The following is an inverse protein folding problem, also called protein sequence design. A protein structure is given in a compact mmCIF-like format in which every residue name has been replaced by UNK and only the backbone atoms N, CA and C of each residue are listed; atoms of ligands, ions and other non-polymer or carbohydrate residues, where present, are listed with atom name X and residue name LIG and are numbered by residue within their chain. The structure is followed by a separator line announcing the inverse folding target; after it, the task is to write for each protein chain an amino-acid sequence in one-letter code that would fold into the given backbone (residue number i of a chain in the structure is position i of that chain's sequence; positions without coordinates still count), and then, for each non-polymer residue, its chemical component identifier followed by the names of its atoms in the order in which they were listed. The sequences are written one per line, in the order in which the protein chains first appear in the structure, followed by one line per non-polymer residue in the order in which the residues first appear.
data_IF_848581108640
#
_entry.id   IF_848581108640
#
_cell.length_a   1.000
_cell.length_b   1.000
_cell.length_c   1.000
_cell.angle_alpha   90.00
_cell.angle_beta   90.00
_cell.angle_gamma   90.00
#
_symmetry.space_group_name_H-M   'P 1'
#
loop_
_entity.id
_entity.type
_entity.pdbx_description
1 polymer ?
#
# COMPACT_ATOMS: atom_id res chain seq x y z
N UNK A 1 -26.61 7.01 -1.09
CA UNK A 1 -25.27 7.10 -0.60
C UNK A 1 -24.79 5.57 -0.18
N UNK A 2 -24.13 5.32 -0.57
CA UNK A 2 -23.04 3.80 -0.62
C UNK A 2 -22.03 3.85 0.46
N UNK A 3 -21.97 2.56 1.52
CA UNK A 3 -21.08 2.85 2.75
C UNK A 3 -19.76 3.25 2.85
N UNK A 4 -19.05 2.88 1.20
CA UNK A 4 -17.56 3.33 0.97
C UNK A 4 -17.54 4.88 0.86
N UNK A 5 -18.88 5.84 0.55
CA UNK A 5 -18.96 6.93 0.34
C UNK A 5 -18.28 7.90 1.78
N UNK A 6 -17.99 9.19 1.43
CA UNK A 6 -16.96 9.64 2.43
C UNK A 6 -18.14 10.71 2.46
N UNK A 7 -17.99 11.21 4.33
CA UNK A 7 -18.28 12.20 5.09
C UNK A 7 -18.21 13.39 4.32
N UNK A 8 -18.34 14.49 4.63
CA UNK A 8 -17.79 15.80 3.85
C UNK A 8 -16.90 16.29 5.07
N UNK A 9 -16.86 16.05 5.84
CA UNK A 9 -15.70 16.25 7.25
C UNK A 9 -14.35 15.39 6.48
N UNK A 10 -14.93 14.20 6.13
CA UNK A 10 -13.94 13.39 5.71
C UNK A 10 -12.78 13.68 3.74
N UNK A 11 -14.04 14.25 3.32
CA UNK A 11 -13.75 14.82 1.95
C UNK A 11 -13.20 16.36 2.01
N UNK A 12 -13.66 16.99 3.45
CA UNK A 12 -12.80 18.15 3.58
C UNK A 12 -10.99 18.11 3.59
N UNK A 13 -10.42 16.88 4.40
CA UNK A 13 -9.67 16.31 4.96
C UNK A 13 -8.92 15.63 2.88
N UNK A 14 -9.34 15.65 2.84
CA UNK A 14 -8.44 14.52 1.62
C UNK A 14 -8.46 15.95 0.38
N UNK A 15 -9.15 16.89 0.45
CA UNK A 15 -9.19 17.95 -0.76
C UNK A 15 -8.57 19.09 -0.27
N UNK A 16 -8.32 19.46 1.30
CA UNK A 16 -7.06 19.97 1.74
C UNK A 16 -5.64 19.22 1.52
N UNK A 17 -5.13 17.98 1.01
CA UNK A 17 -4.39 17.29 1.00
C UNK A 17 -4.44 17.48 -0.88
N UNK A 18 -5.16 17.05 -0.83
CA UNK A 18 -4.94 17.19 -3.00
C UNK A 18 -4.73 18.65 -3.56
N UNK A 19 -5.16 19.66 -2.96
CA UNK A 19 -5.28 21.01 -3.11
C UNK A 19 -5.41 21.74 -4.15
N UNK A 20 -6.21 21.16 -5.28
CA UNK A 20 -6.95 21.56 -6.38
C UNK A 20 -7.89 22.46 -6.82
N UNK A 21 -7.79 23.48 -7.09
CA UNK A 21 -8.57 24.20 -7.05
C UNK A 21 -9.91 24.93 -8.57
N UNK A 22 -9.28 23.81 -9.07
CA UNK A 22 -9.91 23.64 -10.52
C UNK A 22 -11.23 23.37 -10.88
N UNK A 23 -12.25 24.46 -11.38
CA UNK A 23 -13.82 24.31 -11.33
C UNK A 23 -13.82 23.06 -12.04
N UNK A 24 -14.75 21.87 -11.71
CA UNK A 24 -14.88 20.99 -12.74
C UNK A 24 -16.50 20.90 -12.87
N UNK A 25 -16.96 20.05 -13.95
CA UNK A 25 -18.57 19.51 -14.20
C UNK A 25 -18.89 18.86 -13.25
N UNK A 26 -18.01 17.90 -12.23
CA UNK A 26 -18.33 17.36 -11.18
C UNK A 26 -17.87 17.04 -10.02
N UNK A 27 -18.24 17.41 -9.28
CA UNK A 27 -17.41 17.39 -7.44
C UNK A 27 -15.99 16.32 -7.24
N UNK A 28 -15.12 16.23 -6.82
CA UNK A 28 -13.79 15.67 -6.57
C UNK A 28 -14.45 15.01 -6.14
N UNK A 29 -15.36 15.17 -4.93
CA UNK A 29 -15.98 13.78 -4.05
C UNK A 29 -16.30 12.62 -4.56
N UNK A 30 -17.35 12.78 -5.91
CA UNK A 30 -18.03 11.79 -6.68
C UNK A 30 -16.76 11.14 -7.24
N UNK A 31 -15.79 11.56 -7.34
CA UNK A 31 -15.39 10.80 -7.93
C UNK A 31 -14.03 9.70 -7.54
N UNK A 32 -14.04 10.40 -5.95
CA UNK A 32 -13.16 10.20 -4.86
C UNK A 32 -14.01 8.57 -4.64
N UNK A 33 -15.62 8.47 -4.65
CA UNK A 33 -16.02 7.84 -3.69
C UNK A 33 -16.43 6.54 -4.86
N UNK A 34 -16.22 7.20 -5.98
CA UNK A 34 -16.13 6.16 -7.12
C UNK A 34 -14.82 5.17 -7.55
N UNK A 35 -14.03 6.22 -7.00
CA UNK A 35 -12.93 5.23 -7.10
C UNK A 35 -12.75 4.30 -5.25
N UNK A 36 -13.22 4.71 -4.69
CA UNK A 36 -13.06 4.15 -3.05
C UNK A 36 -14.43 2.81 -3.26
N UNK A 37 -15.48 2.81 -4.23
CA UNK A 37 -16.47 2.22 -3.85
C UNK A 37 -15.89 0.52 -5.28
N UNK A 38 -15.03 1.15 -5.99
CA UNK A 38 -14.00 0.05 -7.22
C UNK A 38 -13.28 -0.88 -6.44
N UNK A 39 -12.14 0.26 -5.54
CA UNK A 39 -11.56 -0.56 -4.75
C UNK A 39 -12.26 -1.82 -3.66
N UNK A 40 -13.23 -1.20 -3.02
CA UNK A 40 -13.85 -2.13 -1.70
C UNK A 40 -14.83 -3.33 -2.23
N UNK A 41 -15.42 -2.65 -3.62
CA UNK A 41 -15.86 -3.56 -4.47
C UNK A 41 -15.76 -4.44 -5.05
N UNK A 42 -14.41 -4.30 -6.13
CA UNK A 42 -14.25 -5.23 -7.00
C UNK A 42 -14.35 -5.23 -8.27
N UNK A 43 -15.69 -4.16 -8.33
CA UNK A 43 -16.13 -4.14 -9.62
C UNK A 43 -15.33 -3.98 -10.65
N UNK A 44 -15.32 -4.30 -12.11
CA UNK A 44 -14.99 -3.77 -13.08
C UNK A 44 -15.35 -1.77 -13.82
N UNK A 45 -14.40 -1.27 -14.12
CA UNK A 45 -14.61 -0.13 -14.51
C UNK A 45 -15.90 0.53 -15.60
N UNK A 46 -16.15 -0.76 -16.20
CA UNK A 46 -17.59 -0.58 -17.09
C UNK A 46 -18.51 -0.35 -16.32
N UNK A 47 -18.65 -1.29 -14.96
CA UNK A 47 -20.07 -1.60 -14.39
C UNK A 47 -20.16 -0.82 -12.75
N UNK A 48 -19.13 -0.01 -13.14
CA UNK A 48 -19.49 1.55 -12.08
C UNK A 48 -20.89 1.58 -12.19
N UNK A 49 -21.59 1.89 -10.92
CA UNK A 49 -22.96 2.22 -10.63
C UNK A 49 -23.57 3.59 -11.49
N UNK A 50 -24.65 4.09 -12.13
CA UNK A 50 -24.81 5.45 -12.94
C UNK A 50 -24.67 6.67 -11.82
N UNK A 51 -24.99 6.51 -10.77
CA UNK A 51 -24.89 7.53 -9.87
C UNK A 51 -23.90 8.08 -10.15
N UNK A 52 -22.53 7.70 -10.11
CA UNK A 52 -21.43 8.11 -10.04
C UNK A 52 -20.83 8.89 -11.62
N UNK A 53 -20.01 9.21 -11.55
CA UNK A 53 -19.34 10.04 -13.01
C UNK A 53 -19.12 8.93 -13.69
N UNK A 54 -19.73 9.17 -15.09
CA UNK A 54 -18.91 8.01 -16.05
C UNK A 54 -17.23 7.59 -15.76
N UNK A 55 -17.63 5.56 -15.70
CA UNK A 55 -16.27 5.18 -15.46
C UNK A 55 -14.59 6.04 -16.29
N UNK A 56 -15.12 6.44 -17.77
CA UNK A 56 -13.85 6.68 -18.54
C UNK A 56 -13.33 8.19 -17.75
N UNK A 57 -14.05 8.94 -17.14
CA UNK A 57 -13.85 10.45 -16.21
C UNK A 57 -12.94 9.59 -14.96
N UNK A 58 -13.87 8.91 -14.26
CA UNK A 58 -13.12 8.28 -12.67
C UNK A 58 -11.72 7.76 -13.14
N UNK A 59 -11.70 6.82 -14.10
CA UNK A 59 -10.92 5.91 -14.97
C UNK A 59 -9.88 6.87 -14.77
N UNK A 60 -9.63 8.40 -15.89
CA UNK A 60 -8.85 9.65 -16.25
C UNK A 60 -8.24 10.09 -14.95
N UNK A 61 -9.18 10.19 -13.82
CA UNK A 61 -8.61 10.66 -12.54
C UNK A 61 -7.54 9.44 -11.70
N UNK A 62 -8.58 8.53 -12.16
CA UNK A 62 -7.42 7.09 -10.93
C UNK A 62 -5.98 7.66 -11.72
N UNK A 63 -5.77 7.33 -13.06
CA UNK A 63 -4.57 7.24 -13.61
C UNK A 63 -3.82 8.24 -13.38
N UNK A 64 -4.20 10.00 -13.73
CA UNK A 64 -3.61 10.95 -13.63
C UNK A 64 -3.04 10.93 -12.38
N UNK A 65 -3.96 10.50 -10.86
CA UNK A 65 -3.31 10.39 -9.59
C UNK A 65 -2.16 9.46 -9.08
N UNK A 66 -2.49 8.43 -10.42
CA UNK A 66 -1.02 7.31 -9.89
C UNK A 66 -0.09 8.12 -10.43
N UNK A 67 -0.26 8.65 -12.21
CA UNK A 67 1.01 9.34 -13.02
C UNK A 67 1.51 10.15 -11.65
N UNK A 68 1.03 11.35 -10.71
CA UNK A 68 1.30 12.50 -10.47
C UNK A 68 1.52 12.34 -9.03
N UNK A 69 1.45 10.73 -8.29
CA UNK A 69 1.56 10.79 -6.79
C UNK A 69 0.89 11.25 -5.82
N UNK A 70 -0.41 11.32 -6.76
CA UNK A 70 -1.47 11.93 -5.20
C UNK A 70 -1.64 10.70 -4.39
N UNK A 71 -1.60 9.66 -4.98
CA UNK A 71 -2.14 8.84 -3.87
C UNK A 71 -1.22 8.52 -3.01
N UNK A 72 0.32 8.68 -2.69
CA UNK A 72 0.86 8.28 -2.06
C UNK A 72 0.67 9.59 -1.35
N UNK A 73 0.86 11.00 -1.74
CA UNK A 73 1.07 12.31 -1.29
C UNK A 73 -0.13 11.93 0.08
N UNK A 74 -1.67 11.41 -0.52
CA UNK A 74 -2.76 11.35 -0.03
C UNK A 74 -2.72 10.64 1.39
N UNK A 75 -2.15 9.23 1.07
CA UNK A 75 -1.83 8.27 2.11
C UNK A 75 -0.83 8.64 3.09
N UNK A 76 0.02 9.76 2.56
CA UNK A 76 1.34 9.96 3.80
C UNK A 76 0.69 10.66 4.95
N UNK A 77 0.14 11.90 4.40
CA UNK A 77 -0.65 12.85 5.41
C UNK A 77 -1.53 12.80 6.17
N UNK A 78 -2.55 11.49 5.65
CA UNK A 78 -3.25 10.89 6.63
C UNK A 78 -2.65 9.93 7.74
N UNK A 79 -1.83 9.41 7.44
CA UNK A 79 -0.78 8.52 8.07
C UNK A 79 -0.16 9.38 9.34
N UNK A 80 0.39 10.43 9.01
CA UNK A 80 0.80 11.53 9.68
C UNK A 80 -0.07 11.87 10.64
N UNK A 81 -1.22 12.50 10.38
CA UNK A 81 -2.83 13.05 11.16
C UNK A 81 -3.19 11.80 12.08
N UNK A 82 -2.98 10.41 11.33
CA UNK A 82 -3.41 9.60 12.12
C UNK A 82 -2.67 9.01 13.00
N UNK A 83 -1.14 9.48 12.98
CA UNK A 83 -0.35 8.92 14.27
C UNK A 83 -0.52 10.06 15.35
N UNK A 84 -0.12 11.10 14.77
CA UNK A 84 -0.73 12.21 15.81
C UNK A 84 -1.87 12.24 16.82
N UNK A 85 -3.06 11.88 15.99
CA UNK A 85 -4.29 11.88 16.44
C UNK A 85 -4.19 10.75 17.77
N UNK A 86 -3.17 9.71 17.94
CA UNK A 86 -3.05 8.88 18.35
C UNK A 86 -1.78 8.54 19.86
N UNK A 87 -1.42 10.11 19.89
CA UNK A 87 -0.44 9.98 20.52
C UNK A 87 1.08 9.57 19.77
N UNK A 88 1.39 9.72 19.02
CA UNK A 88 2.21 8.92 18.19
C UNK A 88 3.31 10.18 17.43
N UNK A 89 4.82 10.28 17.06
CA UNK A 89 5.56 11.45 16.26
C UNK A 89 4.55 11.21 14.97
N UNK A 90 4.57 12.16 14.02
CA UNK A 90 4.19 11.77 12.19
C UNK A 90 5.12 11.42 12.25
N UNK A 91 6.45 11.02 11.62
CA UNK A 91 7.57 10.18 11.23
C UNK A 91 7.44 8.67 12.01
N UNK A 92 7.47 7.62 11.44
CA UNK A 92 7.48 6.41 12.25
C UNK A 92 9.30 5.92 12.77
N UNK A 93 9.26 5.43 14.16
CA UNK A 93 10.78 5.13 14.00
C UNK A 93 11.05 3.19 13.38
N UNK A 94 9.99 2.68 13.28
CA UNK A 94 9.72 1.37 13.13
C UNK A 94 9.63 1.31 11.71
N UNK A 95 10.20 0.48 10.66
CA UNK A 95 9.49 -0.57 9.64
C UNK A 95 9.32 -1.72 9.69
N UNK A 96 8.08 -2.52 9.15
CA UNK A 96 8.23 -4.28 9.51
C UNK A 96 7.84 -4.28 7.91
N UNK A 97 8.45 -5.20 7.20
CA UNK A 97 8.51 -5.40 5.79
C UNK A 97 8.02 -7.30 6.00
N UNK A 98 7.14 -7.38 4.65
CA UNK A 98 6.74 -8.60 4.23
C UNK A 98 6.07 -8.65 3.15
N UNK A 99 5.93 -9.83 2.79
CA UNK A 99 5.43 -9.96 1.26
C UNK A 99 4.53 -10.65 0.84
N UNK A 100 3.14 -10.31 0.08
CA UNK A 100 2.72 -11.01 -0.48
C UNK A 100 2.48 -11.49 -2.25
N UNK A 101 2.55 -12.80 -2.35
CA UNK A 101 1.85 -13.32 -3.47
C UNK A 101 0.56 -13.49 -3.85
N UNK A 102 0.27 -12.39 -5.06
CA UNK A 102 -1.20 -12.96 -5.26
C UNK A 102 -1.20 -13.46 -6.81
N UNK A 103 -2.69 -13.69 -7.46
CA UNK A 103 -2.75 -14.10 -8.96
C UNK A 103 -3.26 -13.10 -9.63
N UNK A 104 -2.42 -13.25 -10.91
CA UNK A 104 -3.15 -12.04 -11.68
C UNK A 104 -4.96 -12.24 -12.13
N UNK A 105 -5.21 -12.05 -12.62
CA UNK A 105 -6.84 -12.25 -13.08
C UNK A 105 -7.04 -13.02 -14.42
N UNK A 106 -6.21 -12.70 -15.74
CA UNK A 106 -6.33 -12.59 -16.82
C UNK A 106 -4.82 -13.42 -17.41
N UNK A 107 -4.80 -14.05 -18.53
CA UNK A 107 -3.82 -14.62 -19.35
C UNK A 107 -3.00 -12.71 -19.63
N UNK A 108 -1.86 -12.85 -20.14
CA UNK A 108 -1.23 -11.98 -20.94
C UNK A 108 -0.82 -10.90 -19.94
N UNK A 109 -1.41 -10.36 -18.79
CA UNK A 109 -0.74 -9.47 -17.85
C UNK A 109 0.92 -9.39 -18.07
N UNK A 110 1.27 -8.09 -18.03
CA UNK A 110 2.69 -7.91 -17.87
C UNK A 110 3.14 -8.31 -16.66
N UNK A 111 5.10 -8.57 -16.55
CA UNK A 111 5.50 -8.39 -15.42
C UNK A 111 4.83 -9.01 -14.33
N UNK A 112 4.64 -10.64 -14.73
CA UNK A 112 3.83 -11.72 -13.60
C UNK A 112 5.16 -12.62 -13.41
N UNK A 113 5.08 -13.93 -12.92
CA UNK A 113 6.02 -14.64 -12.71
C UNK A 113 5.77 -15.80 -11.66
N UNK A 114 6.34 -16.75 -11.36
CA UNK A 114 5.66 -17.64 -10.80
C UNK A 114 6.76 -17.68 -9.73
N UNK A 115 6.12 -17.98 -7.91
CA UNK A 115 6.80 -17.69 -6.71
C UNK A 115 6.57 -19.72 -6.45
N UNK A 116 7.39 -20.37 -6.62
CA UNK A 116 7.97 -21.52 -6.37
C UNK A 116 7.23 -21.76 -4.86
N UNK A 117 7.93 -21.02 -3.99
CA UNK A 117 7.46 -21.46 -2.63
C UNK A 117 6.07 -21.07 -2.01
N UNK A 118 4.82 -20.23 -2.80
CA UNK A 118 3.71 -19.80 -2.90
C UNK A 118 3.06 -20.61 -3.31
N UNK A 119 3.67 -21.21 -4.43
CA UNK A 119 2.77 -22.04 -6.08
C UNK A 119 1.56 -20.97 -6.25
N UNK A 120 2.48 -19.88 -6.73
CA UNK A 120 1.62 -18.60 -6.99
C UNK A 120 1.75 -18.03 -8.23
N UNK A 121 0.93 -18.32 -9.63
CA UNK A 121 1.62 -17.32 -10.86
C UNK A 121 0.58 -16.14 -10.66
N UNK A 122 2.11 -15.05 -10.85
CA UNK A 122 1.17 -13.58 -10.62
C UNK A 122 2.16 -12.15 -10.40
N UNK A 123 1.79 -11.56 -9.57
CA UNK A 123 2.38 -10.45 -8.78
C UNK A 123 2.45 -10.89 -7.10
N UNK A 124 3.62 -10.26 -6.85
CA UNK A 124 4.33 -10.39 -5.72
C UNK A 124 4.37 -8.72 -4.82
N UNK A 125 3.80 -8.47 -4.15
CA UNK A 125 3.42 -6.92 -3.46
C UNK A 125 4.70 -6.97 -2.29
N UNK A 126 5.06 -5.91 -1.58
CA UNK A 126 6.51 -6.13 -0.82
C UNK A 126 5.78 -4.51 -0.32
N UNK A 127 5.44 -4.91 1.06
CA UNK A 127 4.64 -3.68 1.76
C UNK A 127 5.34 -3.40 3.32
N UNK A 128 5.72 -2.47 3.36
CA UNK A 128 6.39 -1.92 4.66
C UNK A 128 5.61 -0.91 5.58
N UNK A 129 5.28 -1.62 6.81
CA UNK A 129 4.11 -0.79 7.60
C UNK A 129 5.22 -0.26 8.51
N UNK A 130 4.30 0.16 9.60
CA UNK A 130 5.01 0.91 11.11
C UNK A 130 3.85 0.24 12.18
N UNK A 131 4.12 0.45 13.44
CA UNK A 131 3.78 -0.23 14.49
C UNK A 131 2.60 0.10 14.59
N UNK A 132 1.55 0.90 14.00
CA UNK A 132 0.39 0.46 13.99
C UNK A 132 -0.39 -0.02 13.10
N UNK A 133 0.70 -0.53 12.29
CA UNK A 133 -0.12 -1.22 10.74
C UNK A 133 -0.37 -0.28 9.81
N UNK A 134 0.29 1.02 9.50
CA UNK A 134 -0.64 2.36 8.56
C UNK A 134 1.24 1.58 7.73
N UNK A 135 0.32 1.75 6.41
CA UNK A 135 1.49 1.41 5.21
C UNK A 135 2.25 2.74 4.90
N UNK A 136 3.94 2.46 4.99
CA UNK A 136 4.94 3.41 4.63
C UNK A 136 4.95 3.28 2.88
N UNK A 137 5.00 1.89 2.83
CA UNK A 137 6.09 2.02 1.12
C UNK A 137 5.33 0.92 0.89
N UNK A 138 4.59 0.35 -0.57
CA UNK A 138 4.53 -0.31 -1.26
C UNK A 138 5.33 -0.47 -2.50
N UNK A 139 5.74 -1.86 -3.02
CA UNK A 139 6.28 -2.21 -4.60
C UNK A 139 5.58 -3.51 -4.78
N UNK A 140 5.30 -3.47 -6.09
CA UNK A 140 4.62 -4.87 -6.82
C UNK A 140 6.21 -5.37 -7.90
N UNK A 141 6.28 -5.98 -7.87
CA UNK A 141 6.72 -7.05 -8.77
C UNK A 141 6.22 -8.18 -9.20
N UNK A 142 7.01 -8.86 -10.43
CA UNK A 142 6.53 -9.98 -10.64
C UNK A 142 6.78 -11.10 -9.75
N UNK A 143 5.91 -12.47 -9.19
CA UNK A 143 6.17 -13.21 -7.64
C UNK A 143 7.58 -13.95 -7.82
N UNK A 144 8.17 -14.47 -9.21
CA UNK A 144 9.07 -14.75 -9.11
C UNK A 144 10.68 -14.07 -8.83
N UNK A 145 10.66 -12.61 -8.50
CA UNK A 145 11.33 -11.87 -8.06
C UNK A 145 11.79 -12.05 -6.73
N UNK A 146 12.78 -12.42 -5.77
CA UNK A 146 13.48 -12.86 -4.70
C UNK A 146 12.82 -11.66 -3.72
N UNK A 147 12.55 -12.12 -2.39
CA UNK A 147 12.06 -10.94 -1.49
C UNK A 147 13.51 -10.32 -0.95
N UNK A 148 14.44 -10.39 -1.05
CA UNK A 148 16.09 -9.53 -1.11
C UNK A 148 16.29 -8.66 -1.91
N UNK A 149 15.93 -9.03 -3.40
CA UNK A 149 15.54 -8.50 -4.22
C UNK A 149 15.07 -6.72 -4.12
N UNK A 150 13.40 -7.39 -3.88
CA UNK A 150 12.34 -6.43 -3.86
C UNK A 150 12.85 -5.52 -2.65
N UNK A 151 13.04 -5.64 -1.57
CA UNK A 151 13.38 -5.40 -0.92
C UNK A 151 14.50 -4.07 -0.82
N UNK A 152 15.75 -4.20 -1.99
CA UNK A 152 16.40 -3.04 -2.51
C UNK A 152 15.39 -1.94 -3.01
N UNK A 153 14.60 -2.59 -3.76
CA UNK A 153 14.17 -1.53 -4.05
C UNK A 153 12.77 -0.59 -3.22
N UNK A 154 12.61 -0.84 -2.04
CA UNK A 154 11.61 -0.84 -1.17
C UNK A 154 12.13 0.15 -0.39
N UNK A 155 14.06 0.07 -0.24
CA UNK A 155 14.74 0.54 0.42
C UNK A 155 15.03 2.04 0.33
N UNK A 156 15.49 1.88 -1.55
CA UNK A 156 15.85 2.95 -2.23
C UNK A 156 14.46 4.02 -2.38
N UNK A 157 13.20 3.05 -2.61
CA UNK A 157 11.62 4.49 -2.51
C UNK A 157 11.68 5.03 -1.60
N UNK A 158 12.13 4.61 -0.13
CA UNK A 158 11.50 4.96 1.60
C UNK A 158 12.84 6.00 1.30
N UNK A 159 14.13 6.38 0.60
CA UNK A 159 14.90 7.07 1.21
C UNK A 159 14.08 8.51 0.87
N UNK A 160 14.82 9.51 2.15
CA UNK A 160 14.57 10.84 2.45
C UNK A 160 13.22 10.76 2.91
N UNK A 161 12.27 9.96 3.02
CA UNK A 161 10.89 9.82 3.07
C UNK A 161 10.52 10.02 4.91
N UNK A 162 11.35 9.10 6.08
CA UNK A 162 11.14 8.74 6.64
C UNK A 162 12.35 8.94 8.18
N UNK A 163 12.68 10.23 7.91
CA UNK A 163 13.90 10.93 8.72
C UNK A 163 14.09 10.53 10.50
N UNK A 164 12.49 9.89 11.09
CA UNK A 164 13.22 9.12 11.74
C UNK A 164 13.08 7.89 12.14
N UNK A 165 13.18 6.77 10.84
CA UNK A 165 12.94 5.73 10.68
C UNK A 165 14.89 4.73 11.21
N UNK A 166 14.51 4.27 12.73
CA UNK A 166 16.15 3.86 13.49
C UNK A 166 16.09 2.19 12.45
N UNK A 167 14.83 1.70 12.27
CA UNK A 167 15.03 0.02 12.38
C UNK A 167 13.88 -0.30 11.48
N UNK A 168 14.17 -1.32 10.38
CA UNK A 168 13.56 -2.05 9.45
C UNK A 168 13.29 -3.79 10.13
N UNK A 169 12.56 -4.09 10.29
CA UNK A 169 12.24 -5.74 10.97
C UNK A 169 11.83 -6.26 9.59
N UNK A 170 12.62 -7.32 9.32
CA UNK A 170 12.55 -8.89 8.31
C UNK A 170 12.11 -9.96 8.73
N UNK A 171 11.63 -10.90 7.50
CA UNK A 171 11.70 -12.30 8.23
C UNK A 171 13.30 -12.72 7.50
N UNK A 172 13.51 -14.19 7.64
CA UNK A 172 14.31 -14.98 7.34
C UNK A 172 14.30 -14.97 5.59
N UNK A 173 13.50 -14.70 5.07
CA UNK A 173 13.73 -14.42 3.76
C UNK A 173 14.40 -13.03 2.75
N UNK A 174 14.50 -12.41 4.10
CA UNK A 174 15.18 -10.76 3.61
C UNK A 174 16.77 -10.75 4.16
N UNK A 175 17.62 -11.62 3.37
CA UNK A 175 18.81 -12.22 4.09
C UNK A 175 19.34 -11.43 2.63
N UNK A 176 20.52 -10.71 3.30
CA UNK A 176 22.02 -10.00 2.20
C UNK A 176 22.53 -8.97 2.90
N UNK A 177 23.83 -9.04 3.09
CA UNK A 177 24.82 -7.83 3.11
C UNK A 177 24.28 -6.57 2.36
N UNK A 178 23.97 -6.34 1.29
CA UNK A 178 23.40 -5.38 0.79
C UNK A 178 22.36 -4.72 1.03
N UNK A 179 21.52 -5.34 1.75
CA UNK A 179 20.14 -4.80 2.28
C UNK A 179 20.01 -3.79 4.07
N UNK A 180 21.17 -4.58 4.30
CA UNK A 180 22.30 -3.99 6.05
C UNK A 180 23.11 -2.70 5.61
N UNK A 181 23.35 -2.91 4.19
CA UNK A 181 24.15 -1.22 3.51
C UNK A 181 23.29 -0.41 3.32
N UNK A 182 22.55 -0.83 2.24
CA UNK A 182 21.53 0.03 1.66
C UNK A 182 20.68 0.87 3.00
N UNK A 183 20.03 -0.12 4.06
CA UNK A 183 19.44 0.60 5.15
C UNK A 183 20.37 1.84 6.30
N UNK A 184 21.76 1.05 6.08
CA UNK A 184 22.33 2.66 6.69
C UNK A 184 22.59 3.76 5.71
N UNK A 185 22.97 3.40 4.69
CA UNK A 185 23.46 4.52 3.59
C UNK A 185 22.09 5.45 3.62
N UNK A 186 21.05 4.71 2.80
CA UNK A 186 19.84 5.43 2.23
C UNK A 186 19.24 5.83 3.31
N UNK A 187 19.00 5.44 4.20
CA UNK A 187 17.83 5.52 5.55
C UNK A 187 18.68 5.77 6.95
N UNK A 188 19.55 5.68 7.18
CA UNK A 188 20.30 5.61 8.47
C UNK A 188 19.68 4.66 9.77
N UNK A 189 19.11 3.68 8.78
CA UNK A 189 18.41 2.31 9.84
C UNK A 189 19.15 1.42 9.82
N UNK A 190 18.86 0.74 11.07
CA UNK A 190 19.47 -0.94 10.94
C UNK A 190 18.34 -2.26 10.44
N UNK A 191 18.77 -3.01 9.06
CA UNK A 191 18.09 -3.90 9.06
C UNK A 191 18.44 -5.29 9.60
N UNK A 192 17.17 -5.12 10.51
CA UNK A 192 17.51 -6.50 11.49
C UNK A 192 16.51 -7.53 10.63
N UNK A 193 16.72 -8.76 10.50
CA UNK A 193 16.56 -9.73 10.18
C UNK A 193 16.14 -10.52 11.42
N UNK A 194 14.81 -11.16 11.53
CA UNK A 194 14.66 -12.06 12.68
C UNK A 194 14.30 -13.39 12.50
N UNK A 195 14.81 -14.08 13.41
CA UNK A 195 15.22 -15.58 12.63
C UNK A 195 13.99 -16.52 13.91
N UNK A 196 13.40 -16.94 13.73
CA UNK A 196 13.08 -18.33 14.75
C UNK A 196 14.51 -19.04 15.43
N UNK A 197 15.11 -18.55 16.49
CA UNK A 197 15.72 -19.01 17.38
C UNK A 197 14.94 -20.50 17.83
N UNK A 198 15.46 -21.55 17.77
CA UNK A 198 15.57 -22.65 18.37
C UNK A 198 13.81 -23.63 17.67
N UNK A 199 14.26 -24.72 17.27
CA UNK A 199 13.85 -25.75 16.78
C UNK A 199 13.04 -26.37 18.35
N UNK A 200 11.25 -26.01 18.45
CA UNK A 200 10.52 -26.91 19.23
C UNK A 200 9.28 -25.94 20.06
N UNK A 201 9.65 -24.44 20.30
CA UNK A 201 8.49 -23.57 20.32
C UNK A 201 7.71 -22.52 19.56
N UNK A 202 7.13 -22.56 20.13
CA UNK A 202 5.94 -21.13 19.08
C UNK A 202 6.40 -20.19 19.62
N UNK A 203 7.45 -19.33 19.39
CA UNK A 203 7.20 -17.66 19.99
C UNK A 203 6.77 -16.96 18.82
N UNK A 204 5.96 -15.88 18.76
CA UNK A 204 5.63 -15.07 18.02
C UNK A 204 6.79 -13.76 18.05
N UNK A 205 6.76 -13.49 16.72
CA UNK A 205 8.44 -13.10 16.66
C UNK A 205 7.73 -11.39 16.91
N UNK A 206 8.31 -10.63 18.12
CA UNK A 206 7.55 -9.62 18.68
C UNK A 206 7.08 -8.54 16.96
N UNK A 207 6.34 -8.19 16.72
CA UNK A 207 6.08 -6.99 15.91
C UNK A 207 5.57 -7.48 14.98
N UNK A 208 6.23 -9.01 14.30
CA UNK A 208 5.75 -8.84 12.91
C UNK A 208 4.63 -9.12 12.54
N UNK A 209 3.41 -10.07 13.12
CA UNK A 209 2.20 -10.47 12.82
C UNK A 209 1.61 -9.12 12.35
N UNK A 210 2.36 -7.72 12.82
CA UNK A 210 1.38 -6.30 12.41
C UNK A 210 1.32 -6.51 10.87
N UNK A 211 2.12 -6.55 10.06
CA UNK A 211 2.25 -6.54 8.69
C UNK A 211 1.45 -7.23 8.26
N UNK A 212 1.77 -8.73 8.82
CA UNK A 212 0.83 -10.11 8.73
C UNK A 212 -0.64 -9.71 8.95
N UNK A 213 -1.44 -9.25 9.21
CA UNK A 213 -2.62 -8.52 9.83
C UNK A 213 -2.68 -7.43 9.06
N UNK A 214 -2.08 -6.49 8.76
CA UNK A 214 -2.17 -5.44 7.66
C UNK A 214 -2.63 -5.55 6.27
N UNK A 215 -1.80 -6.47 6.18
CA UNK A 215 -2.01 -7.37 4.95
C UNK A 215 -3.37 -8.23 4.73
N UNK A 216 -3.46 -8.70 6.06
CA UNK A 216 -4.99 -9.74 6.16
C UNK A 216 -6.33 -8.13 6.03
N UNK A 217 -5.89 -7.22 6.58
CA UNK A 217 -6.84 -5.89 6.53
C UNK A 217 -6.94 -5.31 4.75
N UNK A 218 -5.96 -5.33 4.24
CA UNK A 218 -5.78 -4.90 2.43
C UNK A 218 -6.39 -5.61 2.15
N UNK A 219 -6.93 -7.55 1.85
CA UNK A 219 -7.98 -8.28 1.56
C UNK A 219 -9.09 -7.77 1.79
N UNK A 220 -9.26 -7.40 2.58
CA UNK A 220 -11.12 -6.84 2.89
C UNK A 220 -11.21 -5.99 1.42
N UNK A 221 -10.26 -5.42 0.76
CA UNK A 221 -10.93 -4.97 -0.63
C UNK A 221 -10.67 -5.50 -1.59
N UNK A 222 -11.59 -5.99 -1.90
CA UNK A 222 -11.94 -7.00 -3.40
C UNK A 222 -11.17 -6.47 -4.63
N UNK A 223 -10.96 -5.33 -4.92
CA UNK A 223 -9.68 -4.79 -5.79
C UNK A 223 -8.61 -5.71 -5.77
N UNK A 224 -8.62 -5.96 -4.49
CA UNK A 224 -6.69 -6.52 -4.26
C UNK A 224 -6.53 -7.84 -4.17
N UNK A 225 -7.93 -8.75 -3.88
CA UNK A 225 -8.17 -10.45 -4.23
C UNK A 225 -6.94 -10.64 -5.51
N UNK A 226 -7.45 -10.15 -5.79
CA UNK A 226 -6.15 -10.60 -7.64
C UNK A 226 -5.35 -9.71 -7.73
N UNK A 227 -4.56 -9.50 -8.63
CA UNK A 227 -4.08 -8.67 -9.86
C UNK A 227 -4.83 -8.33 -11.21
N UNK A 228 -5.50 -6.83 -11.01
CA UNK A 228 -6.49 -6.65 -12.10
C UNK A 228 -6.08 -5.90 -12.83
N UNK A 229 -4.47 -5.59 -12.82
CA UNK A 229 -3.94 -4.17 -13.26
C UNK A 229 -3.07 -4.23 -14.12
N UNK A 230 -3.12 -3.96 -15.63
CA UNK A 230 -2.09 -4.33 -16.81
C UNK A 230 -0.58 -3.19 -16.43
N UNK A 231 -0.54 -2.48 -15.13
CA UNK A 231 0.81 -1.36 -14.91
C UNK A 231 1.04 -1.71 -13.86
N UNK A 232 2.08 -1.65 -13.00
CA UNK A 232 2.39 -2.47 -11.61
C UNK A 232 2.19 -0.69 -10.67
N UNK A 233 2.37 0.45 -11.05
CA UNK A 233 2.17 1.44 -10.47
C UNK A 233 0.64 1.69 -10.19
N UNK A 234 -0.26 1.31 -10.79
CA UNK A 234 -2.06 0.86 -11.15
C UNK A 234 -2.03 0.03 -9.68
N UNK A 235 -1.50 -1.09 -9.47
CA UNK A 235 -1.47 -2.41 -8.78
C UNK A 235 -1.09 -1.50 -6.95
N UNK A 236 0.02 -0.95 -7.39
CA UNK A 236 0.07 0.20 -5.94
C UNK A 236 -0.57 1.21 -5.39
N UNK A 237 -1.03 1.68 -6.20
CA UNK A 237 -2.08 2.84 -6.02
C UNK A 237 -3.14 2.40 -5.59
N UNK A 238 -3.98 0.58 -5.73
CA UNK A 238 -5.21 0.02 -5.17
C UNK A 238 -4.60 -0.09 -3.60
N UNK A 239 -3.27 -0.50 -3.43
CA UNK A 239 -3.17 -0.64 -1.88
C UNK A 239 -2.55 0.62 -1.32
N UNK A 240 -2.37 1.62 -2.58
CA UNK A 240 -2.35 2.88 -1.10
C UNK A 240 -3.95 3.26 -1.26
N UNK A 241 -4.74 3.03 -2.33
CA UNK A 241 -5.80 3.62 -1.87
C UNK A 241 -6.89 2.73 -0.94
N UNK A 242 -6.62 1.57 -0.73
CA UNK A 242 -7.35 0.71 0.73
C UNK A 242 -6.49 1.25 1.74
N UNK A 243 -5.32 1.43 2.20
CA UNK A 243 -4.32 2.36 2.78
C UNK A 243 -5.52 3.71 3.26
N UNK A 244 -5.88 4.42 2.22
CA UNK A 244 -6.80 5.38 2.84
C UNK A 244 -7.84 5.11 3.41
N UNK A 245 -8.50 4.16 2.57
CA UNK A 245 -9.76 4.19 2.98
C UNK A 245 -10.15 3.50 4.00
N UNK A 246 -8.95 2.81 4.80
CA UNK A 246 -8.78 1.94 6.27
C UNK A 246 -8.32 3.34 7.46
N UNK A 247 -7.89 4.69 6.89
CA UNK A 247 -7.45 5.88 7.41
C UNK A 247 -8.27 6.77 7.66
N UNK A 248 -9.21 7.04 6.56
CA UNK A 248 -9.96 7.65 6.46
C UNK A 248 -11.35 7.73 7.72
N UNK A 249 -11.69 6.38 8.14
CA UNK A 249 -12.47 5.92 8.21
C UNK A 249 -12.17 6.40 10.06
N UNK A 250 -10.99 6.69 10.26
CA UNK A 250 -10.80 7.04 11.89
C UNK A 250 -10.93 8.74 12.49
N UNK A 251 -11.32 9.12 11.39
CA UNK A 251 -11.88 11.08 10.97
C UNK A 251 -12.77 10.98 11.02
#
# INVERSE_FOLDING_TARGET
MYPTDLSDSQYKLIDKIIDDQRKRKYPLKNILNAILYINKGGIQWRLLPREYPSWQLVYYYFRKWVIGGIWEKIQSKLREYLRIKVGKKSSPSLGIIDSQSIKNSEWGLPDKGFDGNKKVNGRKRHIVVDTLGLLLCVIVTPANVHDSVAAEWVLLKMEGKFPRLAKILADGGYKGERLIYLARSCLKSVFEVVTRKDEGEFRVIPKRWIVERSIAWFNWHRRLSKDYEANVESSEAWVQIASIAMMIRKF
#
